data_IF_567555771621
#
_entry.id   IF_567555771621
#
_cell.length_a   1.000
_cell.length_b   1.000
_cell.length_c   1.000
_cell.angle_alpha   90.00
_cell.angle_beta   90.00
_cell.angle_gamma   90.00
#
_symmetry.space_group_name_H-M   'P 1'
#
loop_
_entity.id
_entity.type
_entity.pdbx_description
1 polymer ?
#
# COMPACT_ATOMS: atom_id res chain seq x y z
N UNK A 1 -24.38 -11.16 -14.44
CA UNK A 1 -23.84 -11.13 -15.66
C UNK A 1 -24.43 -9.96 -16.77
N UNK A 2 -25.35 -9.34 -16.17
CA UNK A 2 -26.27 -7.83 -16.91
C UNK A 2 -25.21 -7.13 -16.78
N UNK A 3 -25.40 -6.88 -15.06
CA UNK A 3 -24.55 -5.92 -14.61
C UNK A 3 -23.24 -5.88 -15.32
N UNK A 4 -22.18 -6.88 -15.01
CA UNK A 4 -20.93 -6.82 -15.47
C UNK A 4 -20.78 -6.43 -16.84
N UNK A 5 -21.87 -6.43 -17.39
CA UNK A 5 -21.97 -5.93 -19.10
C UNK A 5 -21.97 -4.58 -19.44
N UNK A 6 -23.09 -4.33 -18.71
CA UNK A 6 -23.36 -3.14 -18.26
C UNK A 6 -22.33 -2.20 -17.87
N UNK A 7 -21.61 -2.75 -16.85
CA UNK A 7 -20.58 -1.95 -15.60
C UNK A 7 -19.15 -1.71 -16.76
N UNK A 8 -19.14 -2.86 -17.35
CA UNK A 8 -17.93 -2.57 -18.94
C UNK A 8 -17.94 -1.53 -20.15
N UNK A 9 -19.60 -1.34 -20.24
CA UNK A 9 -19.80 -0.24 -21.35
C UNK A 9 -19.39 1.24 -20.67
N UNK A 10 -19.69 1.52 -19.24
CA UNK A 10 -19.33 2.28 -18.62
C UNK A 10 -18.18 2.75 -17.78
N UNK A 11 -17.57 1.62 -17.92
CA UNK A 11 -16.22 1.40 -17.62
C UNK A 11 -14.89 2.27 -18.17
N UNK A 12 -14.46 3.58 -16.88
CA UNK A 12 -13.25 4.38 -17.72
C UNK A 12 -12.09 4.00 -18.66
N UNK A 13 -11.65 4.12 -19.56
CA UNK A 13 -10.73 3.98 -20.31
C UNK A 13 -8.43 4.30 -20.01
N UNK A 14 -8.90 4.99 -18.42
CA UNK A 14 -7.67 5.34 -17.81
C UNK A 14 -7.21 4.36 -15.89
N UNK A 15 -6.16 4.53 -16.00
CA UNK A 15 -5.66 4.19 -14.96
C UNK A 15 -6.31 4.29 -13.43
N UNK A 16 -6.63 3.05 -12.81
CA UNK A 16 -7.81 3.27 -11.53
C UNK A 16 -7.60 1.94 -10.63
N UNK A 17 -8.34 1.54 -9.87
CA UNK A 17 -8.26 0.68 -9.02
C UNK A 17 -10.03 0.50 -9.40
N UNK A 18 -10.72 -1.10 -9.49
CA UNK A 18 -12.06 -1.39 -9.70
C UNK A 18 -12.57 -1.87 -8.26
N UNK A 19 -13.92 -2.09 -7.88
CA UNK A 19 -14.48 -2.93 -6.53
C UNK A 19 -15.01 -3.41 -7.22
N UNK A 20 -15.01 -4.75 -7.08
CA UNK A 20 -16.75 -5.82 -7.20
C UNK A 20 -16.82 -5.85 -5.71
N UNK A 21 -18.30 -5.74 -5.89
CA UNK A 21 -19.24 -5.43 -4.67
C UNK A 21 -20.78 -6.20 -4.26
N UNK A 22 -20.56 -7.06 -3.42
CA UNK A 22 -21.65 -7.98 -3.35
C UNK A 22 -23.05 -7.36 -3.22
N UNK A 23 -24.06 -8.13 -2.69
CA UNK A 23 -25.60 -7.43 -2.30
C UNK A 23 -25.63 -6.43 -1.18
N UNK A 24 -25.01 -6.30 -0.62
CA UNK A 24 -24.32 -5.43 0.73
C UNK A 24 -23.93 -4.14 1.10
N UNK A 25 -23.25 -3.97 -0.40
CA UNK A 25 -22.34 -3.49 -1.22
C UNK A 25 -20.80 -3.09 -0.28
N UNK A 26 -20.80 -4.61 0.28
CA UNK A 26 -19.42 -4.90 0.44
C UNK A 26 -18.48 -5.29 -0.49
N UNK A 27 -17.28 -4.84 -0.84
CA UNK A 27 -15.89 -5.15 -1.65
C UNK A 27 -15.59 -6.69 -1.33
N UNK A 28 -15.98 -7.40 -2.59
CA UNK A 28 -15.52 -8.76 -2.54
C UNK A 28 -13.70 -9.37 -3.35
N UNK A 29 -13.85 -8.38 -4.30
CA UNK A 29 -12.03 -8.58 -4.69
C UNK A 29 -12.22 -6.81 -5.28
N UNK A 30 -10.98 -6.39 -5.35
CA UNK A 30 -10.28 -5.07 -5.75
C UNK A 30 -9.05 -5.48 -6.86
N UNK A 31 -8.84 -4.84 -7.75
CA UNK A 31 -7.92 -4.79 -8.09
C UNK A 31 -7.70 -3.82 -9.10
N UNK A 32 -6.25 -3.61 -9.52
CA UNK A 32 -5.60 -2.54 -9.99
C UNK A 32 -6.00 -2.61 -11.93
N UNK A 33 -5.78 -1.26 -12.84
CA UNK A 33 -5.37 -1.35 -14.37
C UNK A 33 -5.18 -0.01 -14.56
N UNK A 34 -4.23 -0.37 -15.70
CA UNK A 34 -3.75 0.66 -16.44
C UNK A 34 -5.06 1.38 -17.55
N UNK A 35 -5.40 0.16 -17.39
CA UNK A 35 -6.80 0.99 -18.33
C UNK A 35 -8.07 -0.33 -17.79
N UNK A 36 -9.03 0.45 -17.17
CA UNK A 36 -10.18 -0.54 -16.29
C UNK A 36 -10.73 -1.07 -17.78
N UNK A 37 -11.17 -0.39 -18.52
CA UNK A 37 -11.94 -0.65 -19.59
C UNK A 37 -11.77 -2.44 -19.78
N UNK A 38 -10.20 -2.32 -20.65
CA UNK A 38 -9.92 -3.49 -20.97
C UNK A 38 -9.34 -4.70 -19.90
N UNK A 39 -9.83 -3.95 -18.90
CA UNK A 39 -9.28 -5.14 -17.55
C UNK A 39 -10.74 -6.05 -17.36
N UNK A 40 -11.63 -5.12 -17.19
CA UNK A 40 -12.85 -5.63 -17.34
C UNK A 40 -13.68 -6.44 -18.53
N UNK A 41 -13.47 -6.13 -19.08
CA UNK A 41 -13.39 -6.99 -20.27
C UNK A 41 -12.85 -8.65 -20.05
N UNK A 42 -11.95 -8.77 -19.58
CA UNK A 42 -11.47 -10.08 -19.43
C UNK A 42 -12.37 -10.86 -18.42
N UNK A 43 -12.97 -10.17 -17.40
CA UNK A 43 -14.22 -10.94 -16.79
C UNK A 43 -15.40 -11.08 -17.33
N UNK A 44 -15.31 -10.36 -18.72
CA UNK A 44 -16.69 -10.90 -20.11
C UNK A 44 -16.80 -11.98 -20.33
N UNK A 45 -15.71 -13.04 -20.41
CA UNK A 45 -15.63 -13.92 -20.45
C UNK A 45 -15.37 -15.38 -19.67
N UNK A 46 -16.73 -15.39 -18.62
CA UNK A 46 -16.73 -16.53 -17.76
C UNK A 46 -16.26 -17.56 -17.86
N UNK A 47 -16.34 -18.40 -19.14
CA UNK A 47 -15.70 -19.82 -18.89
C UNK A 47 -14.50 -20.10 -19.01
N UNK A 48 -13.55 -19.09 -19.62
CA UNK A 48 -11.80 -18.57 -19.50
C UNK A 48 -12.03 -18.02 -18.20
N UNK A 49 -12.10 -17.98 -16.91
CA UNK A 49 -12.16 -17.73 -15.94
C UNK A 49 -11.48 -18.95 -14.90
N UNK A 50 -10.90 -18.42 -14.11
CA UNK A 50 -10.79 -19.81 -12.97
C UNK A 50 -11.89 -19.46 -12.14
N UNK A 51 -12.30 -21.23 -11.32
CA UNK A 51 -13.82 -21.34 -10.89
C UNK A 51 -13.97 -19.78 -9.71
N UNK A 52 -12.37 -19.81 -9.25
CA UNK A 52 -12.87 -18.75 -8.17
C UNK A 52 -13.10 -17.25 -8.83
N UNK A 53 -12.55 -17.18 -9.69
CA UNK A 53 -13.29 -15.53 -10.28
C UNK A 53 -14.72 -15.60 -11.06
N UNK A 54 -14.81 -16.87 -11.31
CA UNK A 54 -16.40 -17.39 -11.99
C UNK A 54 -17.40 -16.71 -10.88
N UNK A 55 -16.91 -17.98 -9.58
CA UNK A 55 -17.88 -17.52 -8.21
C UNK A 55 -17.90 -15.91 -7.74
N UNK A 56 -16.76 -15.16 -8.01
CA UNK A 56 -16.88 -13.60 -8.01
C UNK A 56 -17.81 -13.00 -8.00
N UNK A 57 -17.40 -13.55 -10.02
CA UNK A 57 -18.33 -12.73 -11.01
C UNK A 57 -19.73 -12.79 -10.29
N UNK A 58 -20.16 -14.23 -9.81
CA UNK A 58 -21.25 -14.58 -9.99
C UNK A 58 -22.47 -13.85 -8.42
N UNK A 59 -21.51 -13.47 -7.85
CA UNK A 59 -21.64 -13.17 -6.59
C UNK A 59 -21.61 -11.26 -6.27
N UNK A 60 -21.15 -10.86 -7.57
CA UNK A 60 -21.21 -9.71 -8.09
C UNK A 60 -22.42 -8.46 -7.89
N UNK A 61 -22.93 -7.43 -7.91
CA UNK A 61 -23.98 -6.97 -8.37
C UNK A 61 -23.61 -5.17 -8.29
N UNK A 62 -22.38 -4.53 -8.00
CA UNK A 62 -21.72 -3.67 -7.96
C UNK A 62 -20.78 -3.50 -8.68
N UNK A 63 -19.87 -2.93 -9.55
CA UNK A 63 -18.28 -2.51 -9.73
C UNK A 63 -18.71 -1.13 -9.43
N UNK A 64 -17.46 -0.32 -8.63
CA UNK A 64 -17.33 1.17 -8.73
C UNK A 64 -15.86 0.68 -9.08
N UNK A 65 -15.04 2.30 -9.55
CA UNK A 65 -14.37 2.92 -10.26
C UNK A 65 -13.50 4.28 -9.15
N UNK A 66 -12.52 3.76 -8.71
CA UNK A 66 -11.46 4.88 -8.25
C UNK A 66 -10.32 4.94 -9.07
N UNK A 67 -10.07 6.35 -9.87
CA UNK A 67 -9.41 6.93 -10.47
C UNK A 67 -8.04 7.39 -10.61
N UNK A 68 -7.45 7.03 -10.94
CA UNK A 68 -5.49 7.62 -10.67
C UNK A 68 -5.11 8.43 -11.75
N UNK A 69 -4.26 9.14 -11.68
CA UNK A 69 -3.23 9.79 -12.59
C UNK A 69 -1.83 9.06 -13.32
N UNK A 70 -2.11 8.14 -12.47
CA UNK A 70 -0.53 6.81 -12.95
C UNK A 70 -0.80 5.16 -12.49
N UNK A 71 -0.18 4.46 -13.00
CA UNK A 71 -0.41 2.53 -13.28
C UNK A 71 0.14 3.24 -11.33
N UNK A 72 1.30 3.33 -10.78
CA UNK A 72 2.26 3.86 -9.82
C UNK A 72 0.98 3.95 -8.45
N UNK A 73 0.21 5.09 -8.65
CA UNK A 73 -0.96 5.70 -8.02
C UNK A 73 -1.85 4.23 -7.37
N UNK A 74 -2.00 3.63 -8.61
CA UNK A 74 -3.48 2.39 -9.04
C UNK A 74 -2.88 1.42 -7.96
N UNK A 75 -1.62 1.36 -7.71
CA UNK A 75 -0.76 0.06 -7.07
C UNK A 75 -1.15 0.61 -5.75
N UNK A 76 -0.93 1.50 -5.61
CA UNK A 76 -0.62 2.06 -4.13
C UNK A 76 -2.46 1.69 -3.80
N UNK A 77 -2.83 2.45 -4.15
CA UNK A 77 -4.42 2.88 -3.94
C UNK A 77 -5.11 1.36 -3.78
N UNK A 78 -4.86 0.26 -4.30
CA UNK A 78 -5.38 -1.26 -4.61
C UNK A 78 -4.96 -2.02 -3.15
N UNK A 79 -3.43 -1.62 -2.67
CA UNK A 79 -2.94 -2.36 -1.49
C UNK A 79 -3.73 -1.37 -0.60
N UNK A 80 -3.87 -0.45 -0.60
CA UNK A 80 -4.87 0.49 0.47
C UNK A 80 -5.89 -0.13 0.60
N UNK A 81 -6.47 -0.51 -0.13
CA UNK A 81 -7.97 -0.83 -0.22
C UNK A 81 -8.11 -2.27 0.03
N UNK A 82 -7.13 -3.17 -0.57
CA UNK A 82 -7.66 -4.16 -0.18
C UNK A 82 -7.06 -4.63 1.62
N UNK A 83 -6.08 -4.05 1.61
CA UNK A 83 -6.18 -3.90 3.51
C UNK A 83 -7.23 -3.44 4.52
N UNK A 84 -7.94 -2.40 4.42
CA UNK A 84 -9.11 -1.56 4.23
C UNK A 84 -9.84 -2.41 4.31
N UNK A 85 -10.26 -3.37 3.41
CA UNK A 85 -11.83 -4.36 3.27
C UNK A 85 -11.53 -5.35 3.41
N UNK A 86 -10.22 -5.91 3.51
CA UNK A 86 -9.82 -7.49 3.16
C UNK A 86 -10.90 -8.20 2.21
N UNK A 87 -10.61 -8.24 1.12
CA UNK A 87 -11.87 -8.80 0.39
C UNK A 87 -11.51 -10.08 0.08
N UNK A 88 -12.86 -10.82 0.17
CA UNK A 88 -12.56 -12.29 0.05
C UNK A 88 -11.87 -13.32 -1.04
N UNK A 89 -12.48 -12.39 -2.04
CA UNK A 89 -11.49 -12.76 -3.46
C UNK A 89 -10.26 -12.26 -3.95
N UNK A 90 -9.60 -11.61 -3.21
CA UNK A 90 -7.85 -11.60 -3.26
C UNK A 90 -7.49 -12.62 -2.35
N UNK A 91 -6.28 -13.15 -3.19
CA UNK A 91 -5.63 -13.98 -2.76
C UNK A 91 -4.48 -12.76 -1.95
N UNK A 92 -4.39 -13.16 -0.59
CA UNK A 92 -3.48 -12.85 0.51
C UNK A 92 -1.72 -13.36 -0.48
N UNK A 93 -1.41 -12.36 -0.80
CA UNK A 93 -0.16 -13.24 -1.23
C UNK A 93 0.22 -13.90 0.01
N UNK A 94 0.44 -14.79 -0.10
CA UNK A 94 1.40 -15.72 0.99
C UNK A 94 2.45 -15.22 1.67
N UNK A 95 3.88 -14.58 0.72
CA UNK A 95 4.58 -13.64 1.35
C UNK A 95 3.59 -12.43 1.45
N UNK A 96 3.39 -12.65 2.89
CA UNK A 96 3.16 -10.96 3.83
C UNK A 96 3.96 -9.76 3.64
N UNK A 97 4.62 -9.22 2.52
CA UNK A 97 4.95 -8.86 1.93
C UNK A 97 4.21 -7.23 1.72
N UNK A 98 3.85 -6.99 2.68
CA UNK A 98 3.18 -5.31 2.89
C UNK A 98 3.94 -4.58 2.50
N UNK A 99 3.52 -3.32 1.15
CA UNK A 99 4.68 -1.98 0.85
C UNK A 99 5.73 -1.66 2.36
N UNK A 100 7.06 -1.40 1.62
CA UNK A 100 7.25 -0.84 3.26
C UNK A 100 6.59 1.14 3.43
N UNK A 101 7.14 1.05 4.01
CA UNK A 101 6.18 2.50 4.90
C UNK A 101 7.18 3.09 5.70
N UNK A 102 7.61 4.66 6.06
CA UNK A 102 8.68 5.06 7.10
C UNK A 102 7.63 5.57 8.15
N UNK A 103 8.16 4.89 9.11
CA UNK A 103 7.20 5.03 10.56
C UNK A 103 8.68 6.97 11.10
N UNK A 104 7.68 7.74 12.04
CA UNK A 104 8.47 8.36 12.72
C UNK A 104 7.98 7.83 13.86
N UNK A 105 9.29 7.31 14.84
CA UNK A 105 8.61 6.68 16.54
C UNK A 105 8.20 7.98 17.27
N UNK A 106 7.89 7.51 18.14
CA UNK A 106 7.40 8.80 19.56
C UNK A 106 8.54 8.58 20.27
N UNK A 107 8.40 9.98 21.21
CA UNK A 107 9.47 10.22 22.00
C UNK A 107 9.75 11.74 21.81
N UNK A 108 10.85 12.05 22.55
CA UNK A 108 11.55 13.24 22.89
C UNK A 108 12.29 13.14 21.49
N UNK A 109 12.83 12.43 21.12
CA UNK A 109 14.15 12.19 19.86
C UNK A 109 13.76 11.40 18.91
N UNK A 110 12.80 11.68 18.12
CA UNK A 110 12.40 10.62 16.99
C UNK A 110 13.12 10.26 16.29
N UNK A 111 13.13 8.97 15.76
CA UNK A 111 13.33 8.54 14.47
C UNK A 111 13.04 8.06 13.20
N UNK A 112 13.65 7.74 12.35
CA UNK A 112 12.89 7.61 11.05
C UNK A 112 13.45 5.68 10.90
N UNK A 113 12.11 4.99 10.68
CA UNK A 113 12.25 3.66 10.26
C UNK A 113 11.66 3.51 9.09
N UNK A 114 12.01 1.85 8.42
CA UNK A 114 11.56 1.46 7.68
C UNK A 114 10.74 0.24 8.47
N UNK A 115 9.04 0.18 8.16
CA UNK A 115 8.03 -0.78 8.52
C UNK A 115 7.05 -0.89 7.84
N UNK A 116 6.73 -2.87 7.94
CA UNK A 116 5.91 -2.90 7.08
C UNK A 116 4.79 -4.01 7.46
N UNK A 117 4.53 -3.78 8.99
CA UNK A 117 2.94 -4.24 9.66
C UNK A 117 1.76 -3.18 9.72
N UNK A 118 0.75 -4.02 10.26
CA UNK A 118 -0.29 -2.79 11.10
C UNK A 118 -0.06 -2.04 11.44
N UNK A 119 -0.16 -0.95 10.97
CA UNK A 119 -0.16 1.14 11.87
C UNK A 119 -1.44 0.99 12.57
N UNK A 120 -1.40 1.22 13.85
CA UNK A 120 -2.58 1.90 14.30
C UNK A 120 -2.63 3.73 13.87
N UNK A 121 -4.39 3.59 13.90
CA UNK A 121 -4.77 4.96 13.50
C UNK A 121 -3.44 6.48 14.12
N UNK A 122 -3.38 6.64 15.22
CA UNK A 122 -2.12 7.47 15.83
C UNK A 122 -0.75 7.80 15.25
N UNK A 123 -0.30 6.12 14.36
CA UNK A 123 1.43 6.29 13.92
C UNK A 123 1.55 7.28 12.85
N UNK A 124 2.42 7.35 12.81
CA UNK A 124 2.95 8.99 12.25
C UNK A 124 3.80 8.09 10.89
N UNK A 125 2.98 7.28 10.17
CA UNK A 125 3.40 6.63 8.86
C UNK A 125 3.28 7.30 7.73
N UNK A 126 4.42 7.39 6.72
CA UNK A 126 4.54 7.65 5.26
C UNK A 126 4.47 6.83 4.18
N UNK A 127 4.18 6.49 3.31
CA UNK A 127 4.08 5.87 2.43
C UNK A 127 2.39 4.98 1.83
N UNK A 128 2.55 3.94 1.28
CA UNK A 128 2.86 3.07 1.02
C UNK A 128 3.87 3.18 -0.36
N UNK A 129 5.26 3.01 -0.35
CA UNK A 129 6.23 2.53 -0.98
C UNK A 129 6.50 1.41 -1.89
N UNK A 130 7.33 1.56 -2.76
CA UNK A 130 6.98 0.83 -3.81
C UNK A 130 8.30 -0.50 -3.87
N UNK A 131 9.33 -0.01 -3.27
CA UNK A 131 10.81 -0.49 -3.12
C UNK A 131 11.45 0.02 -1.34
N UNK A 132 11.82 -1.42 -0.72
CA UNK A 132 12.08 -1.06 0.08
C UNK A 132 13.78 -0.61 0.21
N UNK A 133 14.47 -1.01 -1.44
CA UNK A 133 15.53 -0.53 -1.03
C UNK A 133 15.76 1.54 -1.48
N UNK A 134 14.73 1.65 -2.47
CA UNK A 134 14.25 3.09 -2.56
C UNK A 134 14.42 3.67 -1.04
N UNK A 135 13.33 3.06 -0.35
CA UNK A 135 12.50 4.00 1.19
C UNK A 135 14.18 3.74 1.72
N UNK A 136 14.67 2.65 2.22
CA UNK A 136 15.94 2.79 3.06
C UNK A 136 16.79 4.17 2.74
N UNK A 137 17.43 4.45 1.38
CA UNK A 137 18.20 5.45 0.70
C UNK A 137 17.41 6.75 0.91
N UNK A 138 16.02 6.70 0.76
CA UNK A 138 15.14 8.22 0.81
C UNK A 138 15.30 7.87 3.30
N UNK A 139 15.42 7.33 3.39
CA UNK A 139 15.67 7.47 5.05
C UNK A 139 16.96 7.93 5.56
N UNK A 140 18.06 7.14 4.86
CA UNK A 140 19.68 7.78 5.17
C UNK A 140 19.38 9.23 4.89
N UNK A 141 18.91 9.82 3.64
CA UNK A 141 19.42 11.13 3.23
C UNK A 141 18.24 11.63 3.94
N UNK A 142 17.11 11.43 4.37
CA UNK A 142 16.12 12.20 5.43
C UNK A 142 17.73 12.41 6.53
N UNK A 143 17.88 11.58 7.37
CA UNK A 143 18.26 11.47 7.97
C UNK A 143 19.73 12.41 8.50
N UNK A 144 20.76 11.92 7.44
CA UNK A 144 21.92 12.46 7.29
C UNK A 144 21.52 14.05 6.87
N UNK A 145 20.66 14.95 6.21
CA UNK A 145 20.23 16.42 6.02
C UNK A 145 19.68 16.99 7.00
N UNK A 146 18.77 16.04 8.01
CA UNK A 146 18.49 16.74 9.50
C UNK A 146 18.99 16.37 10.25
N UNK A 147 20.06 15.51 10.51
CA UNK A 147 21.14 15.54 11.51
C UNK A 147 20.41 14.11 13.06
N UNK A 148 19.42 13.65 12.00
CA UNK A 148 18.35 12.61 13.02
C UNK A 148 18.91 11.66 13.44
N UNK A 149 19.14 11.28 14.46
CA UNK A 149 19.62 9.83 15.23
C UNK A 149 18.95 8.49 14.27
N UNK A 150 20.04 7.94 13.57
CA UNK A 150 19.63 6.21 13.51
C UNK A 150 19.58 5.13 14.25
N UNK A 151 20.22 5.70 15.34
CA UNK A 151 20.23 4.50 16.84
C UNK A 151 18.62 4.13 17.06
N UNK A 152 18.99 2.55 17.67
CA UNK A 152 17.86 2.44 18.16
C UNK A 152 17.42 2.59 19.59
N UNK A 153 16.51 2.51 19.95
CA UNK A 153 15.89 3.16 21.58
C UNK A 153 16.78 2.69 22.78
N UNK A 154 17.08 1.35 22.39
CA UNK A 154 17.90 0.85 23.36
C UNK A 154 19.40 1.41 23.44
N UNK A 155 19.89 1.38 22.27
CA UNK A 155 21.19 1.91 22.10
C UNK A 155 21.65 3.71 22.78
N UNK A 156 20.26 4.18 22.26
CA UNK A 156 20.07 5.53 22.53
C UNK A 156 20.45 5.77 24.16
N UNK A 157 19.01 4.99 24.51
CA UNK A 157 19.06 4.85 26.11
C UNK A 157 20.77 4.71 27.17
N UNK A 158 21.30 3.77 26.52
CA UNK A 158 22.39 3.23 26.94
C UNK A 158 23.78 3.70 26.63
N UNK A 159 23.57 4.79 25.62
CA UNK A 159 24.78 6.00 25.46
C UNK A 159 24.79 6.97 26.54
N UNK A 160 26.39 7.48 26.77
CA UNK A 160 27.04 8.13 27.38
C UNK A 160 27.68 8.99 26.67
N UNK A 161 27.72 8.70 25.58
CA UNK A 161 28.84 9.89 24.73
C UNK A 161 28.49 9.64 23.23
N UNK A 162 28.86 10.67 22.80
CA UNK A 162 28.38 10.89 21.33
C UNK A 162 29.36 9.74 20.14
N UNK A 163 28.14 9.18 19.08
CA UNK A 163 28.71 7.97 18.44
C UNK A 163 29.58 9.16 17.04
N UNK A 164 30.57 8.21 16.49
CA UNK A 164 31.25 8.51 15.37
C UNK A 164 29.98 9.40 14.00
N UNK A 165 28.95 9.14 14.22
CA UNK A 165 27.69 9.76 13.08
C UNK A 165 27.27 11.43 13.72
N UNK A 166 28.40 11.43 15.00
CA UNK A 166 28.30 13.16 15.42
C UNK A 166 29.80 13.98 14.79
N UNK A 167 30.60 13.36 14.83
CA UNK A 167 31.61 13.31 14.43
C UNK A 167 31.78 13.94 12.50
N UNK A 168 31.42 13.20 12.18
CA UNK A 168 30.68 12.74 10.96
C UNK A 168 29.93 13.64 10.08
N UNK A 169 29.11 14.36 11.20
CA UNK A 169 28.39 15.47 10.97
C UNK A 169 26.88 15.27 10.56
N UNK A 170 26.79 13.89 10.60
CA UNK A 170 25.23 12.90 10.45
C UNK A 170 24.25 12.82 11.38
N UNK A 171 24.66 13.36 12.41
CA UNK A 171 23.66 13.23 13.60
C UNK A 171 23.70 14.65 14.60
N UNK A 172 22.64 14.88 15.18
CA UNK A 172 22.81 16.18 16.06
C UNK A 172 23.12 15.83 17.79
N UNK A 173 23.50 14.36 17.73
CA UNK A 173 24.00 13.58 19.22
C UNK A 173 22.83 14.32 20.27
N UNK A 174 21.87 13.86 20.60
CA UNK A 174 20.60 14.34 21.15
C UNK A 174 21.20 13.00 22.38
N UNK A 175 22.02 12.17 22.67
CA UNK A 175 22.46 11.05 23.34
C UNK A 175 23.37 11.62 24.43
#
# INVERSE_FOLDING_TARGET
LEVLKNRIKEAPKTSGVYLFKNKKDIPIYIGKAINIKRRLSNYGNLPKLPRRLQKMVSQTVNIDFELTESERNALLLEALLIKKFSPRYNIRLKDDKSFPLIKITDGQFPRLTRFRNDFHQDDRVFGPFTSALKTDKVIKILQKSFKLRSCTDLEFKNRKRPCLLFDLKQCSAPC
#
